data_IF_838393484893
#
_entry.id   IF_838393484893
#
_cell.length_a   1.000
_cell.length_b   1.000
_cell.length_c   1.000
_cell.angle_alpha   90.00
_cell.angle_beta   90.00
_cell.angle_gamma   90.00
#
_symmetry.space_group_name_H-M   'P 1'
#
loop_
_entity.id
_entity.type
_entity.pdbx_description
1 polymer ?
#
# COMPACT_ATOMS: atom_id res chain seq x y z
N UNK A 1 -16.12 18.06 -21.30
CA UNK A 1 -17.14 17.83 -22.39
C UNK A 1 -16.56 18.82 -23.38
N UNK A 2 -16.86 18.35 -24.50
CA UNK A 2 -17.11 18.97 -25.96
C UNK A 2 -18.43 19.11 -26.62
N UNK A 3 -18.38 19.56 -27.48
CA UNK A 3 -19.90 19.93 -28.37
C UNK A 3 -19.67 20.08 -29.78
N UNK A 4 -20.34 19.24 -30.53
CA UNK A 4 -20.63 18.88 -32.13
C UNK A 4 -21.70 19.25 -32.51
N UNK A 5 -22.48 20.20 -33.02
CA UNK A 5 -23.71 20.13 -33.24
C UNK A 5 -24.41 20.01 -32.34
N UNK A 6 -25.71 18.98 -32.59
CA UNK A 6 -26.41 18.37 -31.95
C UNK A 6 -26.08 16.77 -31.09
N UNK A 7 -24.33 17.11 -31.15
CA UNK A 7 -24.11 15.86 -30.20
C UNK A 7 -23.02 16.72 -28.86
N UNK A 8 -23.12 16.22 -27.99
CA UNK A 8 -22.83 16.41 -26.79
C UNK A 8 -22.00 15.27 -26.37
N UNK A 9 -20.56 15.50 -26.00
CA UNK A 9 -19.62 14.11 -25.51
C UNK A 9 -19.03 14.69 -24.55
N UNK A 10 -19.56 13.56 -23.10
CA UNK A 10 -18.97 13.77 -22.18
C UNK A 10 -18.00 12.83 -22.09
N UNK A 11 -16.48 13.17 -21.30
CA UNK A 11 -15.67 12.25 -20.76
C UNK A 11 -15.27 12.23 -19.38
N UNK A 12 -16.06 11.11 -18.45
CA UNK A 12 -16.08 11.40 -17.17
C UNK A 12 -14.61 11.14 -16.39
N UNK A 13 -14.18 11.72 -15.76
CA UNK A 13 -12.83 11.29 -14.80
C UNK A 13 -12.30 9.96 -14.18
N UNK A 14 -13.75 9.31 -14.40
CA UNK A 14 -13.59 7.63 -13.59
C UNK A 14 -13.68 6.83 -14.73
N UNK A 15 -13.39 7.02 -15.87
CA UNK A 15 -13.42 6.49 -17.17
C UNK A 15 -12.31 6.48 -17.96
N UNK A 16 -11.25 5.58 -18.37
CA UNK A 16 -10.04 5.47 -19.04
C UNK A 16 -10.02 5.83 -20.53
N UNK A 17 -10.86 4.51 -21.08
CA UNK A 17 -11.05 4.39 -22.49
C UNK A 17 -12.60 4.80 -23.03
N UNK A 18 -13.52 5.57 -22.39
CA UNK A 18 -15.11 5.30 -22.70
C UNK A 18 -15.66 6.65 -22.57
N UNK A 19 -16.28 7.49 -23.28
CA UNK A 19 -16.91 8.60 -23.20
C UNK A 19 -18.15 8.14 -23.50
N UNK A 20 -19.32 8.91 -22.65
CA UNK A 20 -20.79 9.21 -23.37
C UNK A 20 -21.06 9.94 -23.95
N UNK A 21 -21.80 9.67 -25.19
CA UNK A 21 -22.13 10.78 -26.41
C UNK A 21 -23.97 10.78 -26.04
N UNK A 22 -23.95 11.93 -25.85
CA UNK A 22 -25.75 12.26 -26.13
C UNK A 22 -25.91 12.89 -26.99
N UNK A 23 -26.54 12.53 -28.16
CA UNK A 23 -27.51 13.01 -29.58
C UNK A 23 -28.72 13.55 -29.09
N UNK A 24 -28.85 14.63 -29.53
CA UNK A 24 -29.75 15.83 -29.59
C UNK A 24 -31.10 15.73 -30.72
N UNK A 25 -32.38 16.01 -30.56
CA UNK A 25 -32.98 16.76 -31.39
C UNK A 25 -33.97 17.73 -31.29
N UNK A 26 -33.38 18.78 -31.09
CA UNK A 26 -33.84 20.15 -30.35
C UNK A 26 -33.54 20.23 -29.22
N UNK A 27 -34.56 20.01 -28.06
CA UNK A 27 -34.65 19.91 -26.84
C UNK A 27 -34.96 18.04 -26.07
N UNK A 28 -34.96 17.84 -26.89
CA UNK A 28 -34.97 16.41 -26.56
C UNK A 28 -33.54 15.59 -27.09
N UNK A 29 -33.58 14.51 -26.14
CA UNK A 29 -32.54 13.68 -25.94
C UNK A 29 -32.72 12.26 -26.94
N UNK A 30 -32.26 12.27 -28.03
CA UNK A 30 -32.68 11.21 -29.38
C UNK A 30 -31.69 10.03 -28.85
N UNK A 31 -30.77 9.89 -28.48
CA UNK A 31 -29.75 8.65 -28.40
C UNK A 31 -28.72 8.93 -27.36
N UNK A 32 -28.37 8.16 -26.27
CA UNK A 32 -27.38 8.14 -25.15
C UNK A 32 -26.38 6.45 -25.92
N UNK A 33 -25.23 7.09 -26.02
CA UNK A 33 -24.28 6.09 -26.38
C UNK A 33 -23.27 6.32 -25.83
N UNK A 34 -21.98 4.94 -25.34
CA UNK A 34 -20.74 4.90 -25.12
C UNK A 34 -20.06 5.13 -26.53
N UNK A 35 -18.81 5.36 -26.20
CA UNK A 35 -18.01 5.47 -27.70
C UNK A 35 -16.54 5.57 -27.28
N UNK A 36 -16.15 5.15 -27.98
CA UNK A 36 -13.74 5.33 -27.81
C UNK A 36 -13.98 6.94 -28.10
N UNK A 37 -13.16 7.57 -27.12
CA UNK A 37 -12.85 9.14 -27.78
C UNK A 37 -12.01 9.15 -28.63
N UNK A 38 -11.32 8.67 -28.79
CA UNK A 38 -10.10 8.82 -29.89
C UNK A 38 -10.46 8.12 -31.37
N UNK A 39 -11.39 7.30 -31.54
CA UNK A 39 -12.09 6.37 -32.74
C UNK A 39 -13.51 7.19 -33.13
N UNK A 40 -13.86 7.40 -31.79
CA UNK A 40 -15.35 8.16 -32.49
C UNK A 40 -16.46 6.55 -32.71
N UNK A 41 -15.91 5.55 -32.71
CA UNK A 41 -16.66 4.13 -32.55
C UNK A 41 -17.55 4.02 -31.53
N UNK A 42 -18.55 3.95 -31.70
CA UNK A 42 -19.94 3.78 -30.85
C UNK A 42 -19.82 2.14 -30.29
N UNK A 43 -19.58 2.07 -29.04
CA UNK A 43 -19.88 0.51 -28.70
C UNK A 43 -21.09 0.04 -28.17
N UNK A 44 -22.28 0.81 -27.47
CA UNK A 44 -23.28 0.40 -27.37
C UNK A 44 -24.33 1.48 -27.22
N UNK A 45 -25.64 1.67 -27.09
CA UNK A 45 -26.66 1.74 -26.52
C UNK A 45 -26.78 2.28 -25.19
N UNK A 46 -27.28 2.95 -24.32
CA UNK A 46 -28.15 3.25 -22.85
C UNK A 46 -29.22 4.05 -23.40
N UNK A 47 -30.05 3.71 -22.36
CA UNK A 47 -31.25 4.00 -21.83
C UNK A 47 -31.41 5.19 -21.09
N UNK A 48 -30.25 5.04 -20.04
CA UNK A 48 -29.79 6.33 -19.29
C UNK A 48 -28.70 6.60 -19.16
N UNK A 49 -27.99 7.94 -18.36
CA UNK A 49 -26.76 7.69 -17.66
C UNK A 49 -26.86 8.58 -16.59
N UNK A 50 -26.18 8.35 -15.69
CA UNK A 50 -25.69 9.21 -14.70
C UNK A 50 -24.55 9.31 -14.30
N UNK A 51 -23.74 11.34 -14.76
CA UNK A 51 -22.69 11.70 -14.84
C UNK A 51 -22.16 12.03 -13.43
N UNK A 52 -21.64 11.40 -12.75
CA UNK A 52 -21.16 11.51 -11.86
C UNK A 52 -20.00 13.61 -11.53
N UNK A 53 -20.11 13.98 -10.58
CA UNK A 53 -19.32 15.35 -10.04
C UNK A 53 -18.04 14.82 -11.01
N UNK A 54 -17.03 15.74 -10.95
CA UNK A 54 -15.66 15.45 -11.59
C UNK A 54 -14.67 15.84 -10.67
N UNK A 55 -15.26 16.17 -9.48
CA UNK A 55 -14.56 16.75 -8.05
C UNK A 55 -14.94 16.17 -6.73
N UNK A 56 -14.19 15.44 -6.12
CA UNK A 56 -15.42 15.23 -4.27
C UNK A 56 -15.65 16.48 -3.73
N UNK A 57 -15.24 17.64 -3.74
CA UNK A 57 -15.14 18.97 -3.28
C UNK A 57 -16.18 19.89 -4.34
N UNK A 58 -17.02 18.99 -4.64
CA UNK A 58 -18.21 20.39 -5.20
C UNK A 58 -19.07 20.54 -4.14
N UNK A 59 -18.91 21.46 -4.63
CA UNK A 59 -19.99 22.64 -3.44
C UNK A 59 -21.38 23.60 -4.35
N UNK A 60 -22.60 23.53 -3.55
CA UNK A 60 -23.23 24.69 -5.10
C UNK A 60 -23.09 26.31 -4.39
N UNK A 61 -23.13 26.71 -5.42
CA UNK A 61 -23.04 28.15 -5.24
C UNK A 61 -23.65 28.69 -3.97
N UNK A 62 -24.76 28.72 -3.48
CA UNK A 62 -25.13 29.27 -2.00
C UNK A 62 -24.67 28.72 -0.90
N UNK A 63 -23.94 27.02 -1.03
CA UNK A 63 -23.11 26.63 -0.24
C UNK A 63 -21.94 27.15 -0.34
N UNK A 64 -21.07 27.87 -0.85
CA UNK A 64 -19.55 28.06 -1.55
C UNK A 64 -19.76 29.98 -0.77
N UNK A 65 -21.18 30.50 -1.05
CA UNK A 65 -21.20 31.87 -0.55
C UNK A 65 -21.18 31.75 1.05
N UNK A 66 -22.11 31.08 1.31
CA UNK A 66 -22.12 30.99 3.19
C UNK A 66 -20.98 30.67 3.74
N UNK A 67 -19.38 29.71 2.97
CA UNK A 67 -18.37 28.88 3.41
C UNK A 67 -17.78 30.25 3.60
N UNK A 68 -17.56 30.72 2.48
CA UNK A 68 -16.38 32.39 2.29
C UNK A 68 -16.86 33.27 3.54
N UNK A 69 -18.15 33.56 3.89
CA UNK A 69 -18.67 34.32 5.17
C UNK A 69 -17.71 33.92 6.23
N UNK A 70 -17.81 32.64 6.50
CA UNK A 70 -17.63 31.85 7.81
C UNK A 70 -16.04 31.72 7.98
N UNK A 71 -15.35 31.91 6.76
CA UNK A 71 -13.91 31.68 6.06
C UNK A 71 -13.62 33.00 7.09
N UNK A 72 -14.13 34.36 6.27
CA UNK A 72 -13.82 35.62 6.49
C UNK A 72 -13.77 36.43 7.92
N UNK A 73 -14.83 35.50 8.69
CA UNK A 73 -14.89 35.76 10.23
C UNK A 73 -13.44 34.71 10.74
N UNK A 74 -13.85 33.71 10.70
CA UNK A 74 -12.45 32.94 11.28
C UNK A 74 -10.68 33.60 11.06
N UNK A 75 -10.90 34.06 9.59
CA UNK A 75 -9.55 34.95 9.38
C UNK A 75 -9.12 36.04 10.36
N UNK A 76 -10.34 36.90 10.01
CA UNK A 76 -10.67 38.00 11.12
C UNK A 76 -10.41 37.67 12.70
N UNK A 77 -10.67 36.78 13.08
CA UNK A 77 -10.29 36.75 14.74
C UNK A 77 -9.19 35.77 14.44
N UNK A 78 -8.67 34.79 13.49
CA UNK A 78 -6.82 34.34 13.73
C UNK A 78 -6.39 35.26 13.34
N UNK A 79 -6.19 36.68 12.98
CA UNK A 79 -4.98 37.64 12.40
C UNK A 79 -5.54 38.35 13.58
N UNK A 80 -6.07 38.47 14.55
CA UNK A 80 -6.59 39.19 15.88
C UNK A 80 -5.79 38.80 16.62
N UNK A 81 -6.15 37.16 16.84
CA UNK A 81 -4.74 36.40 17.08
C UNK A 81 -3.71 36.76 17.88
N UNK A 82 -2.80 36.33 15.92
CA UNK A 82 -1.53 36.50 16.00
C UNK A 82 -0.97 37.97 16.47
N UNK A 83 -1.78 39.25 16.44
CA UNK A 83 -1.56 40.30 16.49
C UNK A 83 -1.32 40.98 18.23
N UNK A 84 -2.50 40.15 18.55
CA UNK A 84 -2.42 40.30 20.22
C UNK A 84 -1.40 39.23 20.93
N UNK A 85 -0.97 38.27 19.96
CA UNK A 85 0.66 37.22 20.78
C UNK A 85 1.55 37.84 19.48
N UNK A 86 2.19 39.26 19.44
CA UNK A 86 3.12 39.49 18.64
C UNK A 86 3.76 39.07 17.85
N UNK A 87 2.89 37.61 17.12
CA UNK A 87 3.52 37.28 15.89
C UNK A 87 3.12 37.70 14.49
N UNK A 88 3.56 39.39 14.36
CA UNK A 88 3.31 39.73 13.44
C UNK A 88 3.48 39.09 11.72
N UNK A 89 3.98 38.57 11.92
CA UNK A 89 4.31 37.73 10.34
C UNK A 89 3.58 36.46 9.79
N UNK A 90 3.38 36.01 11.07
CA UNK A 90 1.99 35.08 10.40
C UNK A 90 0.74 35.62 10.62
N UNK A 91 0.49 36.39 11.15
CA UNK A 91 -1.19 37.66 10.85
C UNK A 91 -0.95 38.09 9.43
N UNK A 92 0.65 38.33 9.05
CA UNK A 92 0.84 38.83 7.73
C UNK A 92 0.36 38.02 6.83
N UNK A 93 1.42 36.52 7.13
CA UNK A 93 1.04 35.52 6.10
C UNK A 93 -0.52 34.92 6.43
N UNK A 94 -1.34 34.56 6.83
CA UNK A 94 -2.75 33.83 7.08
C UNK A 94 -3.63 35.39 6.43
N UNK A 95 -3.12 36.30 6.19
CA UNK A 95 -4.10 37.00 5.62
C UNK A 95 -3.98 37.06 3.85
N UNK A 96 -2.73 37.29 3.54
CA UNK A 96 -2.32 37.15 2.18
C UNK A 96 -2.86 36.03 1.31
N UNK A 97 -2.19 34.68 2.33
CA UNK A 97 -2.47 33.08 2.14
C UNK A 97 -4.42 33.06 1.76
N UNK A 98 -4.95 33.42 2.68
CA UNK A 98 -6.83 33.27 2.68
C UNK A 98 -7.67 34.23 1.91
N UNK A 99 -6.48 35.51 1.98
CA UNK A 99 -7.47 36.30 1.10
C UNK A 99 -7.42 36.22 -0.72
N UNK A 100 -6.12 35.07 -0.73
CA UNK A 100 -6.38 35.27 -2.42
C UNK A 100 -7.07 33.23 -2.74
N UNK A 101 -7.04 33.06 -1.58
CA UNK A 101 -8.09 31.43 -1.68
C UNK A 101 -9.19 32.20 -1.49
N UNK A 102 -9.60 32.99 -0.77
CA UNK A 102 -10.84 33.64 -1.03
C UNK A 102 -11.67 34.50 -2.18
N UNK A 103 -10.63 34.92 -2.75
CA UNK A 103 -10.97 35.36 -4.21
C UNK A 103 -10.97 34.77 -5.69
N UNK A 104 -10.20 33.28 -5.12
CA UNK A 104 -10.44 32.29 -6.02
C UNK A 104 -11.68 31.50 -5.82
N UNK A 105 -12.12 31.52 -4.84
CA UNK A 105 -13.37 30.72 -4.20
C UNK A 105 -14.97 31.25 -4.76
N UNK A 106 -14.46 32.95 -4.57
CA UNK A 106 -15.74 33.58 -5.30
C UNK A 106 -16.22 33.62 -6.46
N UNK A 107 -14.35 33.86 -7.28
CA UNK A 107 -14.15 34.20 -9.01
C UNK A 107 -14.63 32.46 -9.57
N UNK A 108 -13.84 31.52 -9.35
CA UNK A 108 -14.31 30.36 -10.02
C UNK A 108 -14.74 29.01 -9.15
N UNK A 109 -15.23 29.48 -7.85
CA UNK A 109 -16.09 28.68 -7.24
C UNK A 109 -14.81 27.82 -6.69
N UNK A 110 -13.11 27.72 -6.93
CA UNK A 110 -12.64 26.78 -6.56
C UNK A 110 -11.02 27.31 -6.30
N UNK A 111 -9.92 26.71 -5.15
CA UNK A 111 -8.83 27.21 -5.01
C UNK A 111 -8.24 26.17 -4.64
N UNK A 112 -6.60 26.39 -4.56
CA UNK A 112 -5.82 25.41 -4.36
C UNK A 112 -5.87 25.01 -3.48
N UNK A 113 -5.91 23.69 -2.60
CA UNK A 113 -6.42 23.14 -1.61
C UNK A 113 -7.51 23.58 -0.53
N UNK A 114 -8.29 24.05 -1.65
CA UNK A 114 -9.62 23.88 -1.21
C UNK A 114 -10.18 22.77 0.24
N UNK A 115 -9.99 21.94 0.08
CA UNK A 115 -9.66 20.61 0.97
C UNK A 115 -9.50 21.37 2.73
N UNK A 116 -8.85 22.23 2.62
CA UNK A 116 -8.54 22.55 3.91
C UNK A 116 -9.98 23.63 4.63
N UNK A 117 -10.41 24.26 3.66
CA UNK A 117 -12.04 24.90 3.83
C UNK A 117 -13.33 23.68 4.33
N UNK A 118 -12.76 22.19 3.81
CA UNK A 118 -13.66 21.28 4.26
C UNK A 118 -15.26 21.15 4.97
N UNK A 119 -14.67 21.77 6.37
CA UNK A 119 -15.38 21.88 7.25
C UNK A 119 -16.89 22.87 6.88
N UNK A 120 -16.40 23.98 6.49
CA UNK A 120 -17.31 24.68 5.84
C UNK A 120 -18.10 25.02 4.58
N UNK A 121 -17.52 23.98 3.72
CA UNK A 121 -18.05 23.47 2.36
C UNK A 121 -19.24 22.32 2.71
N UNK A 122 -18.78 21.95 3.61
CA UNK A 122 -19.38 20.60 4.26
C UNK A 122 -21.24 21.11 5.12
N UNK A 123 -20.42 22.02 5.59
CA UNK A 123 -21.52 22.90 6.65
C UNK A 123 -21.68 22.05 7.88
N UNK A 124 -20.18 21.13 8.45
CA UNK A 124 -20.07 20.42 9.74
C UNK A 124 -19.56 21.56 11.24
N UNK A 125 -19.69 21.52 12.40
CA UNK A 125 -19.30 22.03 13.19
C UNK A 125 -17.90 21.89 13.35
N UNK A 126 -17.12 22.44 14.50
CA UNK A 126 -16.06 22.22 14.72
C UNK A 126 -15.58 20.65 15.51
N UNK A 127 -14.51 19.92 14.97
CA UNK A 127 -14.29 18.93 15.69
C UNK A 127 -15.01 17.45 15.17
N UNK A 128 -15.96 17.86 14.43
CA UNK A 128 -17.47 17.04 13.72
C UNK A 128 -16.43 16.18 12.72
N UNK A 129 -16.94 14.47 13.16
CA UNK A 129 -16.23 13.57 11.97
C UNK A 129 -16.14 13.92 10.70
N UNK A 130 -15.31 13.91 9.96
CA UNK A 130 -15.04 14.14 8.51
C UNK A 130 -15.93 13.07 7.45
N UNK A 131 -16.78 12.67 6.20
CA UNK A 131 -17.15 12.15 5.42
C UNK A 131 -15.82 11.88 4.89
N UNK A 132 -16.43 10.09 4.91
CA UNK A 132 -15.07 9.60 4.01
C UNK A 132 -15.67 8.52 3.14
N UNK A 133 -14.85 7.23 2.39
CA UNK A 133 -15.31 6.32 1.77
C UNK A 133 -16.00 5.53 2.16
N UNK A 134 -16.48 5.33 3.79
CA UNK A 134 -17.21 4.30 4.34
C UNK A 134 -18.82 5.08 4.47
N UNK A 135 -18.74 6.53 4.42
CA UNK A 135 -20.30 6.99 4.70
C UNK A 135 -21.01 7.00 2.86
N UNK A 136 -20.26 6.23 1.91
CA UNK A 136 -20.69 5.96 0.56
C UNK A 136 -21.65 4.61 0.55
N UNK A 137 -21.00 3.94 1.83
CA UNK A 137 -21.33 2.34 1.68
C UNK A 137 -22.84 2.23 1.93
N UNK A 138 -23.35 3.11 2.85
CA UNK A 138 -24.54 2.85 3.81
C UNK A 138 -23.97 2.11 5.08
N UNK A 139 -25.06 2.02 5.47
CA UNK A 139 -25.32 1.05 7.09
C UNK A 139 -25.32 -0.56 7.11
N UNK A 140 -25.23 -0.96 5.90
CA UNK A 140 -24.80 -2.59 5.90
C UNK A 140 -23.56 -2.81 4.76
N UNK A 141 -22.53 -2.85 5.15
CA UNK A 141 -20.86 -3.24 4.72
C UNK A 141 -20.59 -3.90 5.76
N UNK A 142 -19.55 -5.01 5.15
CA UNK A 142 -18.42 -5.24 5.70
C UNK A 142 -17.08 -4.45 5.27
N UNK A 143 -16.71 -4.74 6.64
CA UNK A 143 -14.60 -4.27 6.62
C UNK A 143 -14.07 -5.50 6.46
N UNK A 144 -13.12 -5.38 5.72
CA UNK A 144 -11.83 -6.46 5.84
C UNK A 144 -10.93 -5.59 5.90
N UNK A 145 -10.25 -6.26 6.81
CA UNK A 145 -9.07 -5.32 7.27
C UNK A 145 -7.87 -6.44 7.34
N UNK A 146 -6.96 -6.39 6.21
CA UNK A 146 -5.75 -7.28 5.73
C UNK A 146 -4.75 -6.95 6.50
N UNK A 147 -4.04 -7.85 6.87
CA UNK A 147 -2.89 -7.50 7.57
C UNK A 147 -3.57 -6.55 9.31
N UNK A 148 -4.20 -7.31 9.50
CA UNK A 148 -4.79 -6.62 10.67
C UNK A 148 -4.01 -5.56 11.94
N UNK A 149 -2.68 -6.77 12.22
CA UNK A 149 -2.20 -5.95 12.95
C UNK A 149 -0.84 -5.18 12.90
N UNK A 150 -1.16 -4.64 11.63
CA UNK A 150 -0.49 -3.96 11.40
C UNK A 150 -1.06 -2.52 10.48
N UNK A 151 -1.98 -3.06 9.89
CA UNK A 151 -3.08 -1.83 9.44
C UNK A 151 -3.92 -0.96 10.56
N UNK A 152 -4.28 -2.07 11.38
CA UNK A 152 -5.12 -1.42 12.75
C UNK A 152 -4.23 0.04 13.19
N UNK A 153 -2.49 -0.35 13.74
CA UNK A 153 -1.89 0.54 14.81
C UNK A 153 -1.94 1.68 13.28
N UNK A 154 -1.81 1.69 11.74
CA UNK A 154 -1.72 2.48 10.93
C UNK A 154 -2.59 3.73 10.97
N UNK A 155 -3.78 2.92 10.82
CA UNK A 155 -4.90 3.89 11.20
C UNK A 155 -5.19 4.52 12.04
N UNK A 156 -4.63 3.82 13.51
CA UNK A 156 -4.49 4.46 14.85
C UNK A 156 -3.90 5.98 14.97
N UNK A 157 -2.69 5.58 14.17
CA UNK A 157 -1.41 6.72 14.16
C UNK A 157 -1.96 8.02 12.84
N UNK A 158 -2.61 7.67 12.01
CA UNK A 158 -3.16 8.82 10.99
C UNK A 158 -3.76 10.45 11.53
N UNK A 159 -4.67 10.01 12.18
CA UNK A 159 -5.23 10.70 13.08
C UNK A 159 -4.59 12.11 13.43
N UNK A 160 -3.27 11.40 14.47
CA UNK A 160 -2.20 11.74 15.54
C UNK A 160 -1.22 12.24 14.58
N UNK A 161 -0.81 11.95 13.17
CA UNK A 161 0.58 12.51 12.81
C UNK A 161 0.13 13.72 11.91
N UNK A 162 -1.37 13.21 11.02
CA UNK A 162 -2.29 14.97 10.78
C UNK A 162 -2.03 15.43 11.35
N UNK A 163 -2.44 15.91 12.70
CA UNK A 163 -2.90 16.99 13.36
C UNK A 163 -1.42 17.12 13.97
N UNK A 164 -0.69 16.88 14.66
CA UNK A 164 0.53 17.25 14.91
C UNK A 164 1.47 18.11 13.54
N UNK A 165 1.29 17.44 11.92
CA UNK A 165 1.86 18.69 11.25
C UNK A 165 1.17 19.57 11.19
N UNK A 166 -0.11 19.55 11.22
CA UNK A 166 -1.35 20.37 11.11
C UNK A 166 -1.13 21.58 11.94
N UNK A 167 -1.12 21.16 12.80
CA UNK A 167 -1.17 22.46 14.60
C UNK A 167 0.11 22.88 13.96
N UNK A 168 1.24 22.66 13.54
CA UNK A 168 2.37 23.38 12.86
C UNK A 168 2.13 24.44 11.58
N UNK A 169 1.18 23.86 10.95
CA UNK A 169 1.04 25.00 10.20
C UNK A 169 -0.44 26.17 10.80
N UNK A 170 -1.13 25.68 11.37
CA UNK A 170 -1.58 26.73 11.83
C UNK A 170 -0.60 27.60 12.92
N UNK A 171 -0.42 27.25 13.31
CA UNK A 171 0.44 28.00 14.46
C UNK A 171 1.54 29.13 14.26
N UNK A 172 2.20 28.52 12.55
CA UNK A 172 2.82 29.26 12.06
C UNK A 172 2.07 30.33 10.67
N UNK A 173 0.62 30.27 11.41
CA UNK A 173 0.01 31.29 9.88
C UNK A 173 -0.08 30.95 8.85
N UNK A 174 0.21 29.39 8.17
CA UNK A 174 -0.26 29.13 6.83
C UNK A 174 -1.33 28.88 6.79
N UNK A 175 -2.08 27.80 7.51
CA UNK A 175 -3.29 27.36 7.30
C UNK A 175 -4.30 27.81 8.72
N UNK A 176 -5.70 28.21 8.51
CA UNK A 176 -6.67 28.40 9.79
C UNK A 176 -6.90 27.12 10.58
N UNK A 177 -6.91 27.77 11.75
CA UNK A 177 -7.78 26.24 12.48
C UNK A 177 -8.32 25.44 11.81
N UNK A 178 -9.61 25.80 11.42
CA UNK A 178 -10.69 24.75 10.53
C UNK A 178 -9.87 23.68 9.52
N UNK A 179 -8.66 23.95 9.20
CA UNK A 179 -7.99 23.38 8.69
C UNK A 179 -7.54 22.09 9.18
N UNK A 180 -7.69 22.23 10.62
CA UNK A 180 -7.55 20.54 11.74
C UNK A 180 -8.92 19.61 11.32
N UNK A 181 -9.98 20.33 10.79
CA UNK A 181 -11.13 19.69 10.66
C UNK A 181 -11.60 18.98 9.81
N UNK A 182 -10.40 19.15 8.23
CA UNK A 182 -10.13 18.43 7.69
C UNK A 182 -9.00 17.25 7.62
N UNK A 183 -9.43 16.01 8.16
CA UNK A 183 -8.70 14.96 8.55
C UNK A 183 -8.97 13.78 8.55
N UNK A 184 -8.01 12.40 8.60
CA UNK A 184 -8.52 11.37 8.57
C UNK A 184 -9.28 11.16 10.11
N UNK A 185 -10.00 10.12 9.88
CA UNK A 185 -11.24 9.51 11.41
C UNK A 185 -10.03 9.46 12.44
N UNK A 186 -10.09 9.94 13.63
CA UNK A 186 -9.68 8.96 14.81
C UNK A 186 -10.02 7.38 14.77
N UNK A 187 -9.45 6.98 15.83
CA UNK A 187 -9.82 5.36 16.15
C UNK A 187 -10.91 4.81 16.48
N UNK A 188 -11.72 5.73 16.84
CA UNK A 188 -12.96 5.37 17.96
C UNK A 188 -14.23 5.54 16.94
N UNK A 189 -13.34 6.76 16.14
CA UNK A 189 -14.49 6.90 15.00
C UNK A 189 -14.50 6.17 13.55
N UNK A 190 -13.72 5.36 13.81
CA UNK A 190 -13.29 4.28 12.63
C UNK A 190 -13.93 3.21 12.88
N UNK A 191 -13.87 2.72 14.16
CA UNK A 191 -14.57 1.76 15.13
C UNK A 191 -15.85 1.97 15.08
N UNK A 192 -16.32 3.12 15.21
CA UNK A 192 -18.15 3.46 15.32
C UNK A 192 -18.85 3.11 14.30
N UNK A 193 -18.25 3.17 13.06
CA UNK A 193 -18.52 3.11 11.69
C UNK A 193 -18.32 1.60 10.83
N UNK A 194 -17.69 1.17 11.97
CA UNK A 194 -17.43 -0.26 11.62
C UNK A 194 -18.38 -1.40 12.38
N UNK A 195 -19.73 -2.07 11.61
CA UNK A 195 -20.10 -2.66 12.60
C UNK A 195 -20.08 -3.99 11.82
N UNK A 196 -19.61 -4.15 10.62
CA UNK A 196 -19.34 -5.99 10.46
C UNK A 196 -17.82 -5.71 10.16
N UNK A 197 -17.00 -6.17 10.94
CA UNK A 197 -15.61 -6.36 10.50
C UNK A 197 -15.05 -7.35 10.86
N UNK A 198 -14.14 -8.01 9.44
CA UNK A 198 -13.17 -9.20 9.45
C UNK A 198 -11.78 -8.20 9.67
N UNK A 199 -11.10 -9.52 10.86
CA UNK A 199 -9.35 -9.20 11.13
C UNK A 199 -9.08 -10.57 10.41
N UNK A 200 -7.94 -10.29 9.17
CA UNK A 200 -7.16 -11.00 8.62
C UNK A 200 -5.67 -10.91 8.98
N UNK A 201 -5.22 -11.71 9.41
CA UNK A 201 -3.52 -11.86 10.20
C UNK A 201 -3.04 -13.42 10.66
N UNK A 202 -2.06 -13.35 10.13
CA UNK A 202 -1.20 -14.41 10.64
C UNK A 202 -0.83 -14.76 12.01
N UNK A 203 -0.87 -13.36 12.72
CA UNK A 203 -0.85 -12.98 14.11
C UNK A 203 -1.30 -11.92 14.59
N UNK A 204 -2.83 -12.11 14.71
CA UNK A 204 -3.69 -11.11 15.22
C UNK A 204 -2.74 -10.48 16.94
N UNK A 205 -2.99 -9.44 16.87
CA UNK A 205 -2.65 -8.22 18.73
C UNK A 205 -3.79 -8.95 19.47
N UNK A 206 -3.55 -8.62 20.34
CA UNK A 206 -4.55 -8.39 21.92
C UNK A 206 -5.86 -7.31 21.29
N UNK A 207 -5.82 -6.75 20.91
CA UNK A 207 -7.09 -5.46 20.13
C UNK A 207 -7.98 -6.35 19.21
N UNK A 208 -7.43 -6.82 18.28
CA UNK A 208 -8.30 -7.42 17.27
C UNK A 208 -9.12 -8.81 18.27
N UNK A 209 -8.08 -9.85 18.86
CA UNK A 209 -8.76 -10.89 19.52
C UNK A 209 -9.85 -10.21 20.65
N UNK A 210 -9.74 -9.32 21.32
CA UNK A 210 -10.50 -9.02 22.55
C UNK A 210 -11.84 -8.45 21.43
N UNK A 211 -11.85 -7.40 20.65
CA UNK A 211 -12.62 -7.35 19.58
C UNK A 211 -13.63 -8.17 19.07
N UNK A 212 -13.52 -9.43 18.40
CA UNK A 212 -13.96 -10.34 18.08
C UNK A 212 -14.37 -11.91 18.89
N UNK A 213 -16.10 -12.09 18.21
CA UNK A 213 -16.30 -13.42 19.13
C UNK A 213 -15.99 -14.74 18.82
N UNK A 214 -15.59 -14.75 17.56
CA UNK A 214 -14.90 -16.25 17.61
C UNK A 214 -13.37 -15.61 16.58
N UNK A 215 -12.63 -16.59 16.67
CA UNK A 215 -11.12 -16.68 15.92
C UNK A 215 -11.39 -17.79 15.36
N UNK A 216 -11.23 -17.76 13.68
CA UNK A 216 -11.01 -18.88 12.45
C UNK A 216 -9.74 -19.00 12.23
N UNK A 217 -9.20 -19.91 12.37
CA UNK A 217 -8.27 -20.35 12.41
C UNK A 217 -7.92 -21.16 11.07
N UNK A 218 -6.99 -20.59 10.22
CA UNK A 218 -6.89 -21.59 8.56
C UNK A 218 -5.41 -21.67 8.47
N UNK A 219 -4.91 -23.05 8.58
CA UNK A 219 -3.66 -23.50 8.56
C UNK A 219 -3.31 -24.23 7.15
N UNK A 220 -4.11 -24.72 7.04
CA UNK A 220 -3.75 -25.92 5.72
C UNK A 220 -3.64 -25.38 4.65
N UNK A 221 -2.78 -25.43 3.51
CA UNK A 221 -2.32 -24.70 2.61
C UNK A 221 -2.92 -25.69 1.03
N UNK A 222 -3.57 -25.29 0.00
CA UNK A 222 -4.03 -26.10 -1.04
C UNK A 222 -3.03 -26.83 -1.43
N UNK A 223 -1.57 -26.58 -1.57
CA UNK A 223 -0.49 -27.29 -2.20
C UNK A 223 -0.31 -28.15 -0.93
N UNK A 224 -0.29 -27.99 0.54
CA UNK A 224 -0.06 -28.95 0.98
C UNK A 224 1.28 -28.71 1.64
N UNK A 225 1.38 -27.71 1.24
CA UNK A 225 2.79 -27.16 2.03
C UNK A 225 2.87 -26.77 3.68
N UNK A 226 3.80 -26.99 4.19
CA UNK A 226 4.31 -27.26 5.69
C UNK A 226 4.99 -25.89 5.72
N UNK A 227 4.26 -25.78 7.19
CA UNK A 227 5.16 -24.21 7.89
C UNK A 227 6.55 -25.15 8.21
N UNK A 228 7.78 -23.91 7.74
CA UNK A 228 8.69 -24.15 8.06
C UNK A 228 9.85 -25.34 9.69
N UNK A 229 10.45 -25.86 9.39
CA UNK A 229 11.06 -25.99 10.63
C UNK A 229 12.17 -25.37 11.47
N UNK A 230 12.20 -25.17 12.32
CA UNK A 230 12.40 -23.98 13.31
C UNK A 230 13.48 -24.20 14.08
N UNK A 231 14.73 -24.00 13.46
CA UNK A 231 15.97 -24.53 14.89
C UNK A 231 16.77 -23.40 15.53
N UNK A 232 16.68 -23.47 16.87
CA UNK A 232 17.36 -22.63 17.49
C UNK A 232 18.69 -23.12 17.45
N UNK A 233 19.77 -22.04 17.15
CA UNK A 233 21.20 -22.54 17.05
C UNK A 233 21.88 -21.61 18.10
N UNK A 234 23.08 -21.82 19.12
CA UNK A 234 23.92 -20.88 19.74
C UNK A 234 24.43 -19.79 18.98
N UNK A 235 24.19 -18.77 19.24
CA UNK A 235 24.74 -17.51 18.68
C UNK A 235 26.41 -17.22 18.69
N UNK A 236 27.07 -17.68 19.19
CA UNK A 236 28.10 -18.51 19.10
C UNK A 236 28.57 -19.03 18.16
N UNK A 237 29.25 -18.39 17.40
CA UNK A 237 29.75 -18.68 15.70
C UNK A 237 28.68 -18.58 14.76
N UNK A 238 27.55 -18.26 15.33
CA UNK A 238 26.78 -17.48 14.22
C UNK A 238 26.73 -17.50 12.79
N UNK A 239 27.71 -16.47 12.61
CA UNK A 239 28.56 -16.03 10.83
C UNK A 239 29.02 -17.61 9.93
N UNK A 240 29.71 -17.85 11.03
CA UNK A 240 30.59 -19.51 10.53
C UNK A 240 29.63 -20.51 9.96
N UNK A 241 28.68 -20.32 11.29
CA UNK A 241 27.58 -21.86 10.89
C UNK A 241 25.95 -21.07 10.01
N UNK A 242 26.02 -20.07 9.73
CA UNK A 242 25.06 -19.26 8.97
C UNK A 242 26.22 -19.58 7.45
N UNK A 243 27.01 -18.86 7.55
CA UNK A 243 27.84 -19.17 5.79
C UNK A 243 27.71 -20.97 5.03
N UNK A 244 28.37 -21.97 6.64
CA UNK A 244 28.20 -23.09 5.58
C UNK A 244 26.94 -23.67 5.51
N UNK A 245 25.92 -23.03 6.08
CA UNK A 245 24.21 -23.53 5.68
C UNK A 245 23.85 -22.86 4.58
N UNK A 246 24.31 -21.32 4.18
CA UNK A 246 24.19 -20.96 2.67
C UNK A 246 24.63 -21.60 1.79
N UNK A 247 26.13 -21.71 1.95
CA UNK A 247 26.87 -22.71 1.15
C UNK A 247 26.01 -23.96 0.43
N UNK A 248 25.59 -24.45 1.85
CA UNK A 248 24.86 -26.01 0.77
C UNK A 248 23.29 -25.12 0.65
N UNK A 249 23.02 -24.16 1.02
CA UNK A 249 21.77 -24.17 0.38
C UNK A 249 21.62 -23.70 -1.15
N UNK A 250 22.78 -22.89 -1.27
CA UNK A 250 22.51 -22.03 -2.91
C UNK A 250 23.59 -23.39 -3.69
N UNK A 251 23.97 -24.23 -3.49
CA UNK A 251 24.62 -25.55 -4.05
C UNK A 251 23.61 -25.92 -4.74
N UNK A 252 22.18 -26.28 -3.84
CA UNK A 252 20.93 -26.89 -4.32
C UNK A 252 20.22 -25.65 -5.34
N UNK A 253 20.52 -24.44 -5.30
CA UNK A 253 19.68 -23.50 -6.04
C UNK A 253 19.33 -22.60 -5.15
N UNK A 254 18.72 -23.34 -4.00
CA UNK A 254 17.91 -22.57 -3.22
C UNK A 254 18.37 -20.93 -2.79
N UNK A 255 17.34 -20.27 -2.06
CA UNK A 255 17.77 -18.93 -1.97
C UNK A 255 17.40 -18.79 -0.47
N UNK A 256 18.50 -17.88 0.25
CA UNK A 256 18.44 -17.66 1.20
C UNK A 256 18.06 -16.30 1.77
N UNK A 257 17.12 -15.80 2.81
CA UNK A 257 16.78 -14.73 3.41
C UNK A 257 17.61 -14.78 4.81
N UNK A 258 18.33 -13.43 5.37
CA UNK A 258 18.65 -13.05 6.30
C UNK A 258 18.51 -12.15 7.27
N UNK A 259 17.74 -12.10 8.18
CA UNK A 259 17.58 -10.96 9.09
C UNK A 259 18.62 -10.44 10.13
N UNK A 260 19.28 -9.53 10.45
CA UNK A 260 20.14 -9.17 11.04
C UNK A 260 18.83 -7.87 12.19
N UNK A 261 19.46 -7.28 13.17
CA UNK A 261 18.96 -5.98 13.67
C UNK A 261 18.98 -5.03 13.87
N UNK A 262 20.58 -4.38 12.74
CA UNK A 262 21.08 -3.27 12.63
C UNK A 262 21.49 -3.48 11.39
N UNK A 263 21.64 -2.06 10.34
CA UNK A 263 21.65 -1.53 9.00
C UNK A 263 23.05 -2.28 9.13
N UNK A 264 24.22 -1.84 10.15
CA UNK A 264 25.55 -2.10 9.85
C UNK A 264 26.10 -3.41 9.77
N UNK A 265 24.85 -3.93 10.49
CA UNK A 265 25.71 -5.54 10.59
C UNK A 265 24.57 -6.45 9.29
N UNK A 266 23.96 -5.71 8.75
CA UNK A 266 23.15 -6.38 7.86
C UNK A 266 24.21 -5.91 6.36
N UNK A 267 25.11 -4.42 6.15
CA UNK A 267 25.91 -4.41 5.75
C UNK A 267 27.44 -5.12 5.54
N UNK A 268 27.73 -4.90 7.00
CA UNK A 268 29.08 -6.12 6.91
C UNK A 268 29.13 -7.70 7.11
N UNK A 269 27.35 -7.90 6.87
CA UNK A 269 27.46 -9.75 6.92
C UNK A 269 27.35 -9.82 5.13
N UNK A 270 26.51 -8.63 4.71
CA UNK A 270 26.60 -8.71 2.78
C UNK A 270 27.98 -8.62 2.06
N UNK A 271 28.77 -7.81 2.69
CA UNK A 271 30.36 -8.12 2.75
C UNK A 271 31.14 -9.07 2.67
N UNK A 272 31.18 -9.05 3.89
CA UNK A 272 31.27 -10.36 4.09
C UNK A 272 31.39 -11.71 3.38
N UNK A 273 30.03 -11.78 2.76
CA UNK A 273 29.32 -12.96 2.24
C UNK A 273 30.05 -12.72 1.01
N UNK A 274 29.66 -11.68 0.38
CA UNK A 274 30.60 -11.36 -1.50
C UNK A 274 31.90 -11.41 -1.29
N UNK A 275 32.91 -10.89 -0.14
CA UNK A 275 34.20 -11.33 0.00
C UNK A 275 34.88 -13.02 -0.05
N UNK A 276 33.52 -13.61 -0.49
CA UNK A 276 33.72 -15.17 -0.06
C UNK A 276 33.03 -16.14 -0.78
N UNK A 277 32.52 -15.40 -1.91
CA UNK A 277 32.16 -15.70 -3.63
C UNK A 277 30.49 -16.03 -3.13
N UNK A 278 29.92 -15.63 -2.01
CA UNK A 278 28.39 -15.76 -2.33
C UNK A 278 28.05 -14.58 -2.69
N UNK A 279 26.76 -14.66 -3.71
CA UNK A 279 26.22 -13.36 -4.73
C UNK A 279 24.80 -12.97 -3.44
N UNK A 280 25.68 -11.54 -3.02
CA UNK A 280 24.29 -11.46 -1.47
C UNK A 280 24.03 -9.70 -1.90
N UNK A 281 23.05 -9.48 -1.43
CA UNK A 281 22.13 -7.97 -1.46
C UNK A 281 21.97 -8.08 -0.33
N UNK A 282 22.17 -6.84 -0.04
CA UNK A 282 21.65 -5.90 1.29
C UNK A 282 20.16 -5.47 1.07
N UNK A 283 19.05 -4.97 1.62
CA UNK A 283 17.91 -4.63 1.29
C UNK A 283 17.88 -3.27 3.15
N UNK A 284 17.26 -2.48 2.84
CA UNK A 284 17.23 -1.68 3.41
C UNK A 284 15.99 -0.84 3.36
N UNK A 285 15.74 0.11 4.59
CA UNK A 285 13.93 0.66 4.56
C UNK A 285 14.01 1.84 3.83
N UNK A 286 15.38 2.45 2.94
CA UNK A 286 15.13 3.73 2.53
C UNK A 286 15.30 3.64 1.20
N UNK A 287 15.07 2.33 0.69
CA UNK A 287 15.01 1.49 -0.80
C UNK A 287 13.43 2.13 -1.28
N UNK A 288 13.51 2.58 -1.98
CA UNK A 288 12.38 2.98 -3.20
C UNK A 288 11.59 1.76 -3.29
N UNK A 289 10.07 1.61 -3.57
CA UNK A 289 9.36 0.29 -3.85
C UNK A 289 9.97 -0.01 -5.05
N UNK A 290 10.27 1.09 -6.03
CA UNK A 290 9.87 0.00 -6.94
C UNK A 290 11.80 -0.66 -7.23
N UNK A 291 12.40 0.16 -6.59
CA UNK A 291 13.97 -0.82 -6.49
C UNK A 291 13.99 -1.62 -5.54
N UNK A 292 13.04 -1.67 -4.66
CA UNK A 292 12.73 -2.88 -3.83
C UNK A 292 12.49 -3.96 -4.24
N UNK A 293 11.38 -3.80 -5.40
CA UNK A 293 10.69 -5.26 -5.75
C UNK A 293 11.92 -5.59 -7.44
N UNK A 294 12.79 -4.66 -7.75
CA UNK A 294 13.62 -4.99 -8.48
C UNK A 294 14.68 -5.46 -8.02
N UNK A 295 15.25 -5.37 -6.79
CA UNK A 295 16.21 -6.76 -5.85
C UNK A 295 15.36 -7.97 -5.73
N UNK A 296 13.86 -8.00 -5.16
CA UNK A 296 13.11 -8.84 -5.35
C UNK A 296 13.20 -10.15 -6.58
N UNK A 297 12.72 -9.50 -7.91
CA UNK A 297 12.84 -10.07 -9.49
C UNK A 297 14.32 -10.40 -9.13
N UNK A 298 15.36 -9.56 -9.09
CA UNK A 298 17.12 -10.24 -9.23
C UNK A 298 16.93 -11.47 -8.46
N UNK A 299 16.85 -11.31 -7.12
CA UNK A 299 16.91 -12.90 -6.67
C UNK A 299 15.85 -14.19 -7.45
N UNK A 300 15.10 -13.69 -7.79
CA UNK A 300 13.91 -15.03 -8.26
C UNK A 300 14.84 -14.65 -9.84
N UNK A 301 15.45 -14.10 -10.39
CA UNK A 301 15.74 -14.44 -11.91
C UNK A 301 17.31 -14.99 -11.62
N UNK A 302 17.66 -15.67 -10.42
CA UNK A 302 18.78 -16.08 -9.92
C UNK A 302 20.32 -14.87 -10.12
N UNK A 303 19.75 -14.07 -10.10
CA UNK A 303 20.87 -12.97 -10.25
C UNK A 303 21.98 -12.86 -9.00
N UNK A 304 21.10 -13.31 -7.84
CA UNK A 304 22.10 -13.18 -6.46
C UNK A 304 21.37 -14.32 -5.90
N UNK A 305 21.92 -14.83 -4.88
CA UNK A 305 21.11 -15.83 -3.66
C UNK A 305 20.93 -15.60 -2.33
N UNK A 306 21.01 -14.95 -1.81
CA UNK A 306 21.25 -14.61 -0.69
C UNK A 306 20.72 -12.66 -0.26
N UNK A 307 19.51 -12.14 0.61
CA UNK A 307 19.36 -11.50 0.53
C UNK A 307 19.12 -11.40 1.98
N UNK A 308 19.95 -10.20 2.36
CA UNK A 308 20.01 -9.30 3.84
C UNK A 308 19.16 -8.40 4.34
N UNK A 309 18.64 -8.45 5.21
CA UNK A 309 18.15 -7.31 5.50
C UNK A 309 17.49 -6.59 7.24
N UNK A 310 17.04 -6.14 7.67
CA UNK A 310 16.72 -5.55 8.88
C UNK A 310 15.23 -5.75 9.36
N UNK A 311 14.51 -5.42 8.15
CA UNK A 311 12.90 -6.06 8.57
C UNK A 311 12.09 -6.59 7.25
N UNK A 312 12.50 -7.69 6.78
CA UNK A 312 12.28 -8.50 5.73
C UNK A 312 10.65 -8.83 5.74
N UNK A 313 9.72 -8.10 6.69
CA UNK A 313 8.54 -8.25 7.47
C UNK A 313 7.36 -7.26 6.23
N UNK A 314 8.06 -5.95 6.15
CA UNK A 314 6.87 -4.75 5.28
C UNK A 314 6.81 -5.54 3.96
N UNK A 315 7.35 -6.29 3.32
CA UNK A 315 7.87 -6.49 2.12
C UNK A 315 6.93 -7.09 1.17
N UNK A 316 5.82 -8.12 1.60
CA UNK A 316 5.19 -8.74 1.14
C UNK A 316 6.09 -10.05 -0.06
N UNK A 317 7.20 -10.04 0.55
CA UNK A 317 8.41 -11.11 -0.10
C UNK A 317 7.56 -12.52 -0.15
N UNK A 318 6.82 -13.22 -1.21
CA UNK A 318 6.61 -14.37 -1.32
C UNK A 318 7.28 -14.71 -2.57
N UNK A 319 8.70 -15.31 -2.30
CA UNK A 319 9.70 -15.92 -2.89
C UNK A 319 9.43 -17.15 -2.65
N UNK A 320 8.58 -18.06 -3.22
CA UNK A 320 8.52 -19.68 -3.25
C UNK A 320 10.06 -20.33 -3.51
N UNK A 321 11.09 -19.70 -4.09
CA UNK A 321 12.79 -20.01 -4.32
C UNK A 321 13.16 -19.87 -2.68
N UNK A 322 12.79 -19.26 -1.78
CA UNK A 322 13.37 -19.67 -0.66
C UNK A 322 13.26 -20.38 0.16
N UNK A 323 14.65 -21.27 0.34
CA UNK A 323 14.13 -22.49 0.85
C UNK A 323 14.76 -22.60 2.59
N UNK A 324 15.60 -21.06 2.85
CA UNK A 324 16.16 -20.89 4.04
C UNK A 324 15.85 -19.88 4.75
N UNK A 325 15.24 -19.58 5.77
CA UNK A 325 15.63 -17.68 6.25
C UNK A 325 16.12 -18.21 7.90
N UNK A 326 17.23 -16.64 7.79
CA UNK A 326 18.34 -16.78 9.30
C UNK A 326 17.67 -15.72 9.86
N UNK A 327 17.57 -16.25 11.25
CA UNK A 327 17.36 -14.81 12.10
C UNK A 327 18.71 -14.97 13.23
N UNK A 328 19.54 -13.86 13.13
CA UNK A 328 20.71 -13.66 13.79
C UNK A 328 19.93 -12.89 14.82
N UNK A 329 20.40 -13.11 15.92
CA UNK A 329 20.38 -12.54 17.54
C UNK A 329 18.27 -13.01 17.49
N UNK A 330 18.10 -13.52 17.52
CA UNK A 330 16.87 -14.22 17.57
C UNK A 330 16.07 -13.81 19.05
N UNK A 331 17.41 -13.66 20.37
CA UNK A 331 16.67 -14.12 21.85
C UNK A 331 16.80 -12.46 21.84
N UNK A 332 17.03 -11.11 21.08
CA UNK A 332 17.10 -10.10 21.83
C UNK A 332 16.08 -9.34 21.32
N UNK A 333 14.95 -9.08 22.73
CA UNK A 333 13.86 -8.77 21.92
C UNK A 333 13.62 -7.16 21.83
N UNK A 334 12.53 -7.28 20.92
CA UNK A 334 12.22 -5.72 20.67
C UNK A 334 10.90 -6.07 19.39
N UNK A 335 10.74 -4.92 18.55
CA UNK A 335 9.63 -5.13 17.82
C UNK A 335 10.49 -5.89 16.50
N UNK A 336 11.57 -5.97 16.08
CA UNK A 336 11.91 -7.16 15.10
C UNK A 336 12.31 -8.82 15.45
N UNK A 337 12.11 -8.78 17.03
CA UNK A 337 12.30 -10.41 17.54
C UNK A 337 10.93 -10.34 18.72
N UNK A 338 9.58 -9.72 18.43
CA UNK A 338 8.18 -10.28 19.16
C UNK A 338 7.97 -11.03 18.57
N UNK A 339 7.44 -11.95 19.10
CA UNK A 339 6.43 -13.34 18.90
C UNK A 339 6.30 -13.15 17.21
N UNK A 340 5.37 -11.89 16.75
CA UNK A 340 4.49 -11.87 15.39
C UNK A 340 5.34 -11.83 14.40
N UNK A 341 6.29 -11.28 15.03
CA UNK A 341 8.04 -10.59 14.00
C UNK A 341 8.79 -12.06 13.68
N UNK A 342 8.49 -13.08 14.49
CA UNK A 342 9.62 -14.07 14.07
C UNK A 342 8.30 -15.21 13.19
N UNK A 343 7.52 -15.08 13.58
CA UNK A 343 6.35 -16.07 13.11
C UNK A 343 6.24 -15.74 11.52
N UNK A 344 5.86 -14.36 11.74
CA UNK A 344 6.37 -14.17 10.11
C UNK A 344 7.42 -14.00 9.44
N UNK A 345 8.57 -14.06 10.06
CA UNK A 345 9.79 -13.90 9.53
C UNK A 345 10.00 -15.71 8.66
N UNK A 346 9.91 -16.74 10.24
CA UNK A 346 9.74 -17.91 9.59
C UNK A 346 8.71 -18.04 8.52
N UNK A 347 7.55 -17.77 8.39
CA UNK A 347 6.66 -17.72 7.44
C UNK A 347 7.43 -17.38 5.78
N UNK A 348 8.53 -16.94 5.85
CA UNK A 348 9.05 -16.31 5.03
C UNK A 348 9.62 -17.94 4.08
N UNK A 349 9.85 -18.91 4.39
CA UNK A 349 10.44 -20.26 3.93
C UNK A 349 9.17 -21.04 3.67
N UNK A 350 7.80 -20.43 3.84
CA UNK A 350 7.04 -21.76 4.17
C UNK A 350 6.13 -21.89 2.92
N UNK A 351 6.72 -21.31 1.89
CA UNK A 351 6.15 -21.56 0.29
C UNK A 351 7.45 -22.66 -0.28
N UNK A 352 8.21 -22.63 -0.14
CA UNK A 352 8.94 -23.62 -0.17
C UNK A 352 9.07 -25.10 0.79
N UNK A 353 8.96 -26.63 -0.27
CA UNK A 353 8.68 -27.80 0.46
C UNK A 353 9.93 -28.02 1.12
N UNK A 354 11.05 -27.33 0.65
CA UNK A 354 12.08 -27.77 1.61
C UNK A 354 12.17 -27.06 2.78
N UNK A 355 11.31 -25.71 2.79
CA UNK A 355 11.33 -24.82 3.81
C UNK A 355 12.10 -24.91 5.21
N UNK A 356 13.00 -24.38 5.50
CA UNK A 356 13.67 -24.22 7.11
C UNK A 356 13.78 -22.95 7.44
N UNK A 357 14.15 -22.36 9.00
CA UNK A 357 14.42 -21.22 9.63
C UNK A 357 15.42 -21.61 10.64
N UNK A 358 16.31 -20.83 10.62
CA UNK A 358 17.52 -20.82 11.42
C UNK A 358 17.86 -19.86 12.56
N UNK A 359 17.37 -19.69 13.61
CA UNK A 359 17.28 -18.74 15.11
C UNK A 359 18.57 -18.94 15.69
N UNK A 360 18.92 -17.99 15.48
CA UNK A 360 20.58 -17.51 16.10
C UNK A 360 20.41 -17.29 17.91
N UNK A 361 20.63 -17.54 18.52
CA UNK A 361 20.11 -17.30 20.36
C UNK A 361 20.88 -17.83 21.18
N UNK A 362 21.06 -17.44 22.21
CA UNK A 362 21.81 -17.79 23.37
C UNK A 362 21.10 -18.21 24.60
N UNK A 363 19.64 -17.83 24.54
CA UNK A 363 18.59 -17.07 25.59
C UNK A 363 16.92 -17.91 24.79
N UNK A 364 16.37 -17.86 25.37
CA UNK A 364 14.87 -18.79 24.95
C UNK A 364 13.96 -17.84 25.52
N UNK A 365 13.57 -16.52 25.37
CA UNK A 365 12.82 -15.70 25.83
C UNK A 365 11.55 -16.01 25.34
N UNK A 366 10.62 -15.99 25.93
CA UNK A 366 8.85 -16.23 25.69
C UNK A 366 8.93 -15.50 24.55
N UNK A 367 8.92 -14.76 23.65
CA UNK A 367 8.62 -14.47 22.06
C UNK A 367 9.42 -15.64 21.29
N UNK A 368 10.29 -15.91 21.55
CA UNK A 368 10.92 -17.01 20.94
C UNK A 368 10.61 -18.32 21.15
N UNK A 369 10.02 -18.61 22.57
CA UNK A 369 9.40 -19.95 22.88
C UNK A 369 8.16 -20.13 22.46
N UNK A 370 7.23 -19.26 21.89
CA UNK A 370 6.44 -19.14 21.41
C UNK A 370 6.21 -19.48 19.91
N UNK A 371 7.23 -18.52 19.14
CA UNK A 371 6.87 -18.47 17.99
C UNK A 371 7.31 -19.86 17.68
N UNK A 372 8.49 -20.51 18.27
CA UNK A 372 8.86 -21.68 17.96
C UNK A 372 8.03 -22.39 17.90
N UNK A 373 6.92 -22.51 19.20
CA UNK A 373 6.00 -23.66 19.45
C UNK A 373 4.61 -23.61 18.53
N UNK A 374 4.49 -22.41 18.05
CA UNK A 374 3.07 -22.19 17.57
C UNK A 374 3.55 -23.03 16.36
N UNK A 375 4.67 -22.50 15.64
CA UNK A 375 5.33 -22.66 14.14
C UNK A 375 5.00 -24.45 14.17
N UNK A 376 5.63 -25.18 15.52
CA UNK A 376 5.15 -26.58 15.07
C UNK A 376 4.44 -27.34 15.41
N UNK A 377 3.38 -26.72 16.15
CA UNK A 377 2.00 -26.78 16.43
C UNK A 377 1.50 -26.69 15.28
N UNK A 378 0.97 -25.76 14.06
CA UNK A 378 0.95 -25.27 12.97
C UNK A 378 0.90 -27.02 12.20
N UNK A 379 2.62 -26.84 11.84
CA UNK A 379 3.20 -27.98 11.42
C UNK A 379 3.05 -29.17 11.30
N UNK A 380 2.53 -29.54 13.23
CA UNK A 380 1.62 -31.10 12.85
C UNK A 380 0.59 -31.14 12.64
N UNK A 381 -0.41 -30.07 12.80
CA UNK A 381 -1.87 -30.17 12.46
C UNK A 381 -1.63 -30.47 10.70
N UNK A 382 -1.36 -29.53 9.48
CA UNK A 382 -0.92 -29.29 8.41
C UNK A 382 -0.42 -30.84 7.80
N UNK A 383 0.83 -31.56 8.80
CA UNK A 383 1.28 -33.11 8.01
C UNK A 383 0.43 -33.52 8.53
N UNK A 384 -0.81 -33.87 9.76
CA UNK A 384 -1.55 -34.85 9.76
C UNK A 384 -2.93 -34.47 9.03
N UNK A 385 -2.87 -33.43 8.29
CA UNK A 385 -4.20 -33.17 7.41
C UNK A 385 -3.90 -33.72 6.32
N UNK A 386 -2.56 -33.37 5.91
CA UNK A 386 -1.92 -33.83 4.18
C UNK A 386 -1.89 -35.31 4.51
N UNK A 387 -1.39 -36.63 5.10
CA UNK A 387 -1.41 -37.75 5.77
C UNK A 387 -3.13 -38.01 5.79
N UNK A 388 -3.96 -37.82 6.26
CA UNK A 388 -5.57 -38.17 6.35
C UNK A 388 -6.09 -38.27 5.01
N UNK A 389 -5.38 -36.95 3.84
CA UNK A 389 -6.19 -36.52 2.74
C UNK A 389 -5.25 -36.73 1.25
N UNK A 390 -4.13 -37.48 1.98
CA UNK A 390 -2.98 -37.95 0.59
C UNK A 390 -2.32 -37.03 -0.07
N UNK A 391 -2.25 -36.12 0.22
CA UNK A 391 -1.83 -34.28 0.38
C UNK A 391 -0.74 -34.60 0.07
N UNK A 392 0.45 -34.40 -0.93
CA UNK A 392 2.11 -34.01 -1.02
C UNK A 392 2.24 -33.17 -1.51
N UNK A 393 2.92 -32.44 -0.03
CA UNK A 393 3.65 -31.04 -0.07
C UNK A 393 4.00 -30.81 -1.95
N UNK A 394 4.31 -29.43 -2.22
CA UNK A 394 4.75 -29.46 -3.51
C UNK A 394 4.70 -27.73 -3.61
N UNK A 395 6.14 -27.34 -4.13
CA UNK A 395 5.96 -25.70 -4.17
C UNK A 395 5.67 -25.07 -5.37
N UNK A 396 4.95 -24.37 -5.38
CA UNK A 396 3.87 -23.87 -6.05
C UNK A 396 5.32 -22.92 -7.37
N UNK A 397 5.47 -23.64 -8.27
CA UNK A 397 6.73 -23.34 -9.04
C UNK A 397 6.04 -22.15 -10.27
N UNK A 398 6.10 -20.79 -10.08
CA UNK A 398 5.64 -20.27 -11.13
C UNK A 398 6.55 -19.90 -12.42
N UNK A 399 7.17 -21.34 -12.67
CA UNK A 399 7.71 -21.38 -14.48
C UNK A 399 7.42 -20.60 -15.63
N UNK A 400 6.40 -19.86 -15.66
CA UNK A 400 5.83 -19.11 -16.45
C UNK A 400 7.05 -17.61 -17.05
N UNK A 401 7.59 -17.26 -15.63
CA UNK A 401 8.74 -16.78 -15.21
C UNK A 401 9.81 -16.48 -16.55
N UNK A 402 10.51 -17.30 -16.93
CA UNK A 402 11.87 -17.40 -17.87
C UNK A 402 11.31 -16.96 -19.17
N UNK A 403 10.38 -16.89 -19.59
CA UNK A 403 10.10 -17.03 -20.87
C UNK A 403 9.65 -15.37 -21.62
N UNK A 404 9.70 -14.83 -21.02
CA UNK A 404 8.91 -13.11 -21.35
C UNK A 404 9.76 -11.86 -21.48
N UNK A 405 10.63 -12.35 -20.94
CA UNK A 405 12.09 -11.17 -21.30
C UNK A 405 12.66 -11.48 -22.76
N UNK A 406 11.97 -12.38 -23.89
CA UNK A 406 12.60 -12.30 -24.92
C UNK A 406 11.62 -12.02 -25.62
N UNK A 407 10.80 -10.83 -25.52
CA UNK A 407 9.78 -9.91 -26.23
C UNK A 407 9.50 -8.62 -25.41
N UNK A 408 10.15 -8.04 -24.72
CA UNK A 408 10.98 -6.86 -24.18
C UNK A 408 11.74 -5.66 -25.16
N UNK A 409 10.74 -5.41 -26.18
CA UNK A 409 11.74 -4.02 -26.61
C UNK A 409 12.16 -3.11 -26.02
N UNK A 410 13.37 -2.60 -25.41
CA UNK A 410 13.00 -1.19 -24.91
C UNK A 410 14.26 -1.28 -23.57
N UNK A 411 15.14 -2.10 -23.11
CA UNK A 411 16.00 -2.16 -22.04
C UNK A 411 17.36 -0.68 -22.86
N UNK A 412 16.66 0.31 -21.93
CA UNK A 412 17.80 1.64 -22.19
C UNK A 412 17.85 2.59 -21.25
N UNK A 413 18.64 2.51 -20.04
CA UNK A 413 19.23 3.18 -19.01
C UNK A 413 18.51 4.82 -18.68
N UNK A 414 17.49 4.81 -19.82
CA UNK A 414 16.88 6.43 -19.20
C UNK A 414 15.80 6.66 -18.95
N UNK A 415 15.40 6.17 -17.47
CA UNK A 415 13.98 6.79 -17.07
C UNK A 415 13.41 8.13 -16.92
N UNK A 416 13.26 8.97 -17.72
CA UNK A 416 12.64 10.39 -17.75
C UNK A 416 11.16 10.30 -19.24
N UNK A 417 9.89 10.46 -18.92
CA UNK A 417 9.41 10.42 -19.76
C UNK A 417 9.71 11.32 -21.08
N UNK A 418 9.98 11.31 -21.88
CA UNK A 418 9.87 11.84 -22.97
C UNK A 418 9.41 11.40 -24.25
N UNK A 419 8.73 10.36 -23.85
CA UNK A 419 7.53 9.32 -24.89
C UNK A 419 6.92 10.29 -25.89
N UNK A 420 6.26 10.42 -26.72
CA UNK A 420 4.84 11.04 -27.19
C UNK A 420 4.07 9.81 -26.30
N UNK A 421 2.30 10.86 -26.58
CA UNK A 421 1.68 10.42 -25.62
C UNK A 421 1.06 9.29 -25.90
N UNK A 422 1.06 8.54 -27.53
CA UNK A 422 0.17 7.60 -27.90
C UNK A 422 1.25 6.48 -27.35
N UNK A 423 2.62 6.71 -27.32
CA UNK A 423 3.17 5.60 -26.86
C UNK A 423 3.26 5.34 -25.80
N UNK A 424 2.90 6.03 -24.81
CA UNK A 424 3.12 5.79 -23.37
C UNK A 424 1.50 5.17 -23.18
N UNK A 425 0.12 5.45 -23.68
CA UNK A 425 -1.01 4.77 -23.29
C UNK A 425 -0.59 3.27 -24.25
N UNK A 426 -0.16 3.38 -25.40
CA UNK A 426 0.22 2.07 -25.55
C UNK A 426 1.14 0.95 -24.59
N UNK A 427 1.99 1.46 -24.00
CA UNK A 427 2.48 1.07 -23.14
C UNK A 427 1.63 0.43 -22.08
N UNK A 428 1.11 1.24 -21.15
CA UNK A 428 0.11 1.25 -20.05
C UNK A 428 -0.63 -0.46 -20.66
N UNK A 429 -1.09 -0.05 -21.65
CA UNK A 429 -2.12 -1.01 -22.39
C UNK A 429 -1.61 -2.47 -22.04
N UNK A 430 0.06 -2.70 -22.67
CA UNK A 430 0.62 -4.15 -22.90
C UNK A 430 1.36 -4.34 -20.69
N UNK A 431 1.38 -3.29 -20.06
CA UNK A 431 1.41 -3.73 -18.95
C UNK A 431 0.01 -3.60 -18.42
N UNK A 432 -0.67 -3.29 -18.70
CA UNK A 432 -2.04 -3.96 -17.74
C UNK A 432 -2.47 -5.56 -18.13
N UNK A 433 -1.82 -6.11 -18.95
CA UNK A 433 -2.63 -6.83 -19.99
C UNK A 433 -1.78 -8.00 -19.08
N UNK A 434 -0.06 -7.62 -19.40
CA UNK A 434 0.77 -8.83 -18.54
C UNK A 434 0.55 -8.59 -16.97
N UNK A 435 -0.09 -7.66 -16.57
CA UNK A 435 -0.60 -7.33 -15.24
C UNK A 435 -1.41 -8.74 -14.45
N UNK A 436 -2.51 -8.80 -15.59
CA UNK A 436 -3.67 -9.30 -15.62
C UNK A 436 -3.29 -11.01 -15.69
N UNK A 437 -1.99 -10.99 -16.25
CA UNK A 437 -1.81 -12.08 -16.46
C UNK A 437 -1.02 -13.24 -15.50
N UNK A 438 0.38 -11.93 -14.89
CA UNK A 438 0.68 -12.21 -13.48
C UNK A 438 0.11 -12.35 -11.96
N UNK A 439 -1.23 -12.22 -12.38
CA UNK A 439 -2.41 -12.01 -11.10
C UNK A 439 -3.39 -13.39 -11.18
N UNK A 440 -3.21 -13.72 -12.88
CA UNK A 440 -4.23 -15.26 -13.11
C UNK A 440 -2.86 -16.47 -12.33
N UNK A 441 -1.65 -16.12 -12.77
CA UNK A 441 -0.36 -17.11 -12.30
C UNK A 441 0.01 -16.91 -11.17
N UNK A 442 -0.91 -16.05 -10.21
CA UNK A 442 -0.59 -16.05 -8.67
C UNK A 442 0.69 -15.29 -8.48
N UNK A 443 1.12 -14.69 -9.15
CA UNK A 443 2.53 -13.67 -9.19
C UNK A 443 2.08 -12.19 -8.58
N UNK A 444 1.42 -12.02 -7.28
CA UNK A 444 0.94 -10.76 -7.02
C UNK A 444 1.94 -9.76 -6.76
N UNK A 445 3.31 -9.89 -6.37
CA UNK A 445 4.19 -9.05 -6.19
C UNK A 445 4.89 -8.31 -8.18
N UNK A 446 4.65 -9.36 -9.25
CA UNK A 446 5.40 -8.92 -10.73
C UNK A 446 4.33 -8.44 -10.88
N UNK A 447 2.86 -8.41 -10.21
CA UNK A 447 1.43 -7.85 -10.97
C UNK A 447 1.48 -6.34 -10.24
N UNK A 448 2.37 -6.12 -8.86
CA UNK A 448 1.82 -5.01 -8.09
C UNK A 448 3.38 -4.30 -8.70
N UNK A 449 4.20 -4.60 -9.55
CA UNK A 449 4.91 -3.69 -9.82
C UNK A 449 4.48 -3.02 -11.44
N UNK A 450 3.58 -3.89 -12.03
CA UNK A 450 3.01 -3.52 -13.60
C UNK A 450 2.15 -2.42 -13.34
N UNK A 451 1.27 -2.78 -12.10
CA UNK A 451 0.42 -1.59 -11.41
C UNK A 451 0.92 -0.49 -10.69
N UNK A 452 2.31 -0.16 -10.38
CA UNK A 452 2.70 1.03 -10.12
C UNK A 452 3.43 1.46 -10.98
N UNK A 453 4.07 0.20 -12.00
CA UNK A 453 4.08 1.20 -13.35
C UNK A 453 3.55 1.75 -13.63
N UNK A 454 2.73 1.21 -14.09
CA UNK A 454 1.03 2.03 -15.00
C UNK A 454 0.67 2.79 -14.31
N UNK A 455 0.32 3.47 -12.55
CA UNK A 455 0.55 4.20 -11.90
C UNK A 455 1.70 5.55 -12.29
N UNK A 456 2.52 5.29 -12.45
CA UNK A 456 3.65 6.55 -12.91
C UNK A 456 3.24 6.79 -14.16
N UNK A 457 2.89 6.18 -15.08
CA UNK A 457 3.12 6.23 -16.80
C UNK A 457 1.76 7.13 -16.27
N UNK A 458 0.60 7.03 -16.03
CA UNK A 458 -0.85 7.31 -16.12
C UNK A 458 -0.32 8.94 -15.54
N UNK A 459 0.27 8.77 -14.57
CA UNK A 459 0.78 10.22 -13.63
C UNK A 459 1.22 11.10 -14.13
N UNK A 460 2.07 10.79 -15.55
CA UNK A 460 2.71 11.14 -16.10
C UNK A 460 2.03 12.14 -17.80
N UNK A 461 0.65 11.23 -17.59
CA UNK A 461 -0.22 11.70 -19.03
C UNK A 461 -0.46 13.01 -18.13
N UNK A 462 -0.87 13.10 -17.00
CA UNK A 462 -1.67 13.79 -16.29
C UNK A 462 -0.42 15.71 -16.04
N UNK A 463 0.32 15.80 -16.20
CA UNK A 463 1.38 17.36 -16.21
C UNK A 463 1.70 17.12 -18.04
#
# INVERSE_FOLDING_TARGET
FRVKGDIVEIFPPYEEDVAVRISYFGDEIEEISLIKPFEGKKIKNLDSVSVYPSSHYVAEKETLKRSVEKIKVELAERIKYFENSGKLIEAQRIKERVTQDLAMLETAGYCSGIENYSRYITNREAGETPPTLMDYFGDDFLVIVDESHVTLPQIKGMYRGDRARKEVLVDYGFRLPSALDNRPLNFDEFISKTDKVMFVSATPKEYEIDQVHEIIELINRPTGLLDPLPQVLPAKNEIAELYDEIVKETADGGKVLVTSLTKKMAEDLTDFLKARGIRARYLHSDIDSIERLKIVMELRKNMFDVLVGVNLLREGLDIPEVSLVAILDADKEGFLRSEASLIQTIGRAARNEKGRALLFADTMPDSLKNAVYETMRRRQIQEKFNAEHGITPHSVSNKAILDIEAHIPGHSKDDSPKAPRHKIIKLISELESEMKKAAESWDFEYAAMLRDKIFKYKASLDK
#
